data_IF_515210138589
#
_entry.id   IF_515210138589
#
_cell.length_a   1.000
_cell.length_b   1.000
_cell.length_c   1.000
_cell.angle_alpha   90.00
_cell.angle_beta   90.00
_cell.angle_gamma   90.00
#
_symmetry.space_group_name_H-M   'P 1'
#
loop_
_entity.id
_entity.type
_entity.pdbx_description
1 polymer ?
#
# COMPACT_ATOMS: atom_id res chain seq x y z
N UNK A 1 -17.71 10.45 7.72
CA UNK A 1 -16.60 10.24 8.76
C UNK A 1 -15.87 8.51 8.73
N UNK A 2 -16.25 7.88 8.40
CA UNK A 2 -15.51 6.45 8.33
C UNK A 2 -14.77 7.01 7.07
N UNK A 3 -14.96 7.04 5.97
CA UNK A 3 -14.03 7.18 4.73
C UNK A 3 -12.86 8.26 5.33
N UNK A 4 -13.46 9.13 5.60
CA UNK A 4 -12.28 9.93 5.72
C UNK A 4 -11.33 9.79 7.22
N UNK A 5 -11.52 8.99 8.30
CA UNK A 5 -10.75 8.51 8.98
C UNK A 5 -9.93 7.58 7.91
N UNK A 6 -10.31 6.63 7.72
CA UNK A 6 -9.59 5.58 6.60
C UNK A 6 -8.77 6.16 5.89
N UNK A 7 -9.13 7.28 5.24
CA UNK A 7 -8.64 8.24 3.90
C UNK A 7 -7.36 9.09 4.73
N UNK A 8 -7.32 9.15 6.03
CA UNK A 8 -6.49 9.79 6.52
C UNK A 8 -5.06 8.73 6.85
N UNK A 9 -5.81 7.65 7.88
CA UNK A 9 -4.93 6.61 8.63
C UNK A 9 -4.43 6.07 7.25
N UNK A 10 -4.76 5.65 5.64
CA UNK A 10 -3.91 4.99 5.17
C UNK A 10 -2.79 6.15 4.36
N UNK A 11 -2.98 7.35 4.39
CA UNK A 11 -2.30 8.63 3.86
C UNK A 11 -1.08 8.56 5.44
N UNK A 12 -1.33 8.42 6.40
CA UNK A 12 -0.54 8.56 7.42
C UNK A 12 0.07 7.03 7.48
N UNK A 13 -0.17 6.15 7.03
CA UNK A 13 0.29 4.49 6.94
C UNK A 13 1.32 4.37 5.57
N UNK A 14 1.29 5.20 4.69
CA UNK A 14 1.50 5.18 2.91
C UNK A 14 2.33 6.19 3.11
N UNK A 15 2.29 7.42 3.21
CA UNK A 15 3.25 9.13 2.83
C UNK A 15 4.14 9.07 3.68
N UNK A 16 3.53 8.74 4.73
CA UNK A 16 4.39 9.67 6.30
C UNK A 16 5.49 8.78 6.31
N UNK A 17 5.73 7.34 6.11
CA UNK A 17 7.35 6.40 6.38
C UNK A 17 7.95 6.89 5.30
N UNK A 18 7.55 7.54 4.03
CA UNK A 18 8.26 7.49 2.79
C UNK A 18 9.87 8.44 2.70
N UNK A 19 9.79 9.78 3.52
CA UNK A 19 10.68 10.64 4.01
C UNK A 19 11.98 9.87 5.00
N UNK A 20 11.14 9.22 6.07
CA UNK A 20 12.09 8.11 6.67
C UNK A 20 12.95 7.30 5.88
N UNK A 21 12.21 6.08 5.31
CA UNK A 21 12.41 4.85 4.75
C UNK A 21 13.80 5.97 3.25
N UNK A 22 13.27 6.82 2.59
CA UNK A 22 14.24 7.24 2.05
C UNK A 22 15.42 7.83 2.71
N UNK A 23 15.38 8.27 3.74
CA UNK A 23 16.61 8.93 4.79
C UNK A 23 17.25 7.50 5.24
N UNK A 24 16.77 6.97 5.61
CA UNK A 24 17.80 5.12 5.84
C UNK A 24 17.84 4.32 4.65
N UNK A 25 17.65 4.85 3.60
CA UNK A 25 17.99 4.12 2.32
C UNK A 25 19.45 5.12 1.89
N UNK A 26 19.58 6.11 1.86
CA UNK A 26 20.46 7.24 1.22
C UNK A 26 21.45 7.33 2.51
N UNK A 27 21.11 7.13 3.79
CA UNK A 27 22.78 7.10 4.97
C UNK A 27 22.91 5.22 5.13
N UNK A 28 22.82 4.53 3.90
CA UNK A 28 22.62 3.18 4.38
C UNK A 28 22.00 2.66 6.09
N UNK A 29 21.78 2.96 6.25
CA UNK A 29 21.14 2.30 8.28
C UNK A 29 20.20 1.13 8.06
N UNK A 30 19.28 0.78 6.58
CA UNK A 30 19.30 -0.34 6.34
C UNK A 30 19.50 -1.19 5.75
N UNK A 31 19.90 -2.25 6.41
CA UNK A 31 20.51 -3.67 6.06
C UNK A 31 19.85 -4.52 5.23
N UNK A 32 18.32 -3.99 4.70
CA UNK A 32 17.40 -4.88 4.16
C UNK A 32 18.23 -5.21 2.64
N UNK A 33 17.65 -6.19 1.84
CA UNK A 33 18.48 -6.81 0.74
C UNK A 33 18.01 -5.40 -0.55
N UNK A 34 18.62 -5.43 -1.84
CA UNK A 34 17.69 -4.03 -2.60
C UNK A 34 16.69 -4.81 -3.00
N UNK A 35 16.35 -6.06 -3.05
CA UNK A 35 14.79 -6.74 -3.71
C UNK A 35 13.65 -6.47 -2.84
N UNK A 36 14.29 -5.80 -1.38
CA UNK A 36 13.33 -5.75 -0.08
C UNK A 36 13.13 -4.39 -0.60
N UNK A 37 14.06 -3.68 -0.61
CA UNK A 37 14.00 -1.79 -0.90
C UNK A 37 13.06 -1.82 -2.30
N UNK A 38 13.22 -2.01 -3.48
CA UNK A 38 12.31 -1.96 -4.45
C UNK A 38 10.85 -2.30 -4.40
N UNK A 39 10.82 -3.44 -3.65
CA UNK A 39 9.34 -3.59 -3.10
C UNK A 39 8.27 -2.91 -2.52
N UNK A 40 9.28 -2.70 -1.64
CA UNK A 40 8.47 -1.45 -0.52
C UNK A 40 8.66 -0.35 -1.25
N UNK A 41 9.23 0.42 -2.07
CA UNK A 41 8.96 1.74 -2.50
C UNK A 41 8.45 1.46 -3.73
N UNK A 42 8.31 0.61 -4.50
CA UNK A 42 7.12 -0.02 -6.04
C UNK A 42 5.72 0.16 -4.78
N UNK A 43 5.52 -0.53 -4.08
CA UNK A 43 4.42 -1.30 -3.36
C UNK A 43 4.12 0.35 -3.08
N UNK A 44 4.84 0.93 -1.87
CA UNK A 44 4.31 1.88 -1.38
C UNK A 44 3.80 3.27 -2.43
N UNK A 45 4.99 3.90 -3.37
CA UNK A 45 4.45 4.25 -3.99
C UNK A 45 3.04 4.04 -4.89
N UNK A 46 3.01 2.42 -5.90
CA UNK A 46 1.73 2.52 -6.12
C UNK A 46 0.72 2.10 -5.53
N UNK A 47 0.66 1.84 -4.31
CA UNK A 47 -0.64 2.49 -3.03
C UNK A 47 -0.86 4.10 -2.74
N UNK A 48 0.10 4.63 -2.89
CA UNK A 48 -0.71 5.84 -3.24
C UNK A 48 -0.69 6.86 -4.15
N UNK A 49 -0.56 5.95 -5.85
CA UNK A 49 -1.85 6.43 -6.55
C UNK A 49 -2.99 6.02 -6.44
N UNK A 50 -3.06 4.81 -5.64
CA UNK A 50 -4.89 4.42 -4.97
C UNK A 50 -5.33 6.03 -3.97
N UNK A 51 -4.68 6.58 -3.56
CA UNK A 51 -5.23 7.93 -2.61
C UNK A 51 -5.73 8.65 -3.24
N UNK A 52 -5.16 9.07 -4.99
CA UNK A 52 -6.11 10.06 -5.63
C UNK A 52 -7.53 9.85 -6.30
N UNK A 53 -7.57 8.17 -6.77
CA UNK A 53 -8.87 8.03 -6.20
C UNK A 53 -9.62 8.29 -5.29
N UNK A 54 -9.22 8.19 -3.97
CA UNK A 54 -9.84 7.94 -2.91
C UNK A 54 -10.31 9.20 -2.47
N UNK A 55 -9.34 10.33 -2.96
CA UNK A 55 -9.72 12.15 -2.24
C UNK A 55 -10.59 11.98 -3.28
N UNK A 56 -10.34 11.75 -4.90
CA UNK A 56 -11.67 11.73 -5.73
C UNK A 56 -13.18 11.56 -5.42
N UNK A 57 -13.63 10.29 -4.56
CA UNK A 57 -14.06 9.60 -3.90
C UNK A 57 -14.90 10.16 -3.32
N UNK A 58 -13.80 11.15 -1.99
CA UNK A 58 -14.49 11.58 -1.07
C UNK A 58 -15.06 13.38 -1.13
N UNK A 59 -14.46 14.16 -2.50
CA UNK A 59 -14.73 15.33 -2.49
C UNK A 59 -15.07 15.51 -4.06
N UNK A 60 -15.85 14.53 -4.26
CA UNK A 60 -16.57 14.39 -6.02
C UNK A 60 -16.12 14.58 -6.93
N UNK A 61 -14.54 14.76 -6.82
CA UNK A 61 -13.44 15.79 -7.98
C UNK A 61 -13.49 14.20 -9.16
N UNK A 62 -13.22 14.69 -10.26
CA UNK A 62 -12.62 13.74 -11.10
C UNK A 62 -11.51 13.55 -11.55
N UNK A 63 -10.63 12.70 -11.30
CA UNK A 63 -9.44 12.70 -11.45
C UNK A 63 -9.42 11.21 -12.25
N UNK A 64 -8.58 10.90 -13.87
CA UNK A 64 -8.38 10.48 -14.74
C UNK A 64 -9.68 9.75 -15.01
N UNK A 65 -9.48 8.81 -16.07
CA UNK A 65 -11.03 8.21 -16.16
C UNK A 65 -10.86 6.88 -15.66
N UNK A 66 -12.31 6.37 -15.76
CA UNK A 66 -12.56 4.97 -14.85
C UNK A 66 -12.00 3.45 -15.11
N UNK A 67 -11.33 3.89 -16.33
CA UNK A 67 -10.56 2.28 -17.24
C UNK A 67 -9.01 2.47 -16.45
N UNK A 68 -8.83 3.43 -16.27
CA UNK A 68 -7.31 3.73 -15.28
C UNK A 68 -7.64 2.99 -14.18
N UNK A 69 -8.58 3.62 -13.20
CA UNK A 69 -8.66 3.04 -11.77
C UNK A 69 -9.39 1.84 -11.98
N UNK A 70 -9.98 0.97 -12.72
CA UNK A 70 -10.43 -0.58 -13.06
C UNK A 70 -8.89 -1.15 -12.99
N UNK A 71 -8.25 -0.52 -14.10
CA UNK A 71 -7.02 -0.70 -14.53
C UNK A 71 -5.98 -1.22 -13.37
N UNK A 72 -5.73 -0.10 -12.26
CA UNK A 72 -4.85 0.11 -11.51
C UNK A 72 -5.50 -1.02 -9.98
N UNK A 73 -7.16 -1.19 -10.07
CA UNK A 73 -7.29 -2.21 -8.97
C UNK A 73 -7.35 -3.45 -9.64
N UNK A 74 -7.31 -3.56 -10.32
CA UNK A 74 -6.79 -5.08 -10.81
C UNK A 74 -5.51 -5.53 -10.99
N UNK A 75 -4.39 -4.68 -10.69
CA UNK A 75 -2.96 -4.97 -10.85
C UNK A 75 -3.44 -5.13 -9.42
N UNK A 76 -3.23 -4.18 -8.56
CA UNK A 76 -3.28 -3.84 -7.19
C UNK A 76 -3.84 -5.14 -6.72
N UNK A 77 -4.68 -5.92 -6.85
CA UNK A 77 -5.77 -7.22 -6.34
C UNK A 77 -4.09 -8.27 -6.91
N UNK A 78 -3.80 -8.49 -7.78
CA UNK A 78 -2.99 -9.98 -8.38
C UNK A 78 -1.76 -9.04 -7.78
N UNK A 79 -1.06 -7.78 -7.98
CA UNK A 79 0.24 -7.99 -7.02
C UNK A 79 -0.09 -8.44 -5.65
N UNK A 80 -1.01 -7.90 -4.59
CA UNK A 80 -1.39 -8.60 -3.40
C UNK A 80 -1.49 -9.62 -3.32
N UNK A 81 -1.99 -10.55 -4.06
CA UNK A 81 -1.95 -12.04 -3.68
C UNK A 81 -0.47 -12.89 -4.39
N UNK A 82 -0.16 -12.06 -5.15
CA UNK A 82 1.14 -12.61 -5.70
C UNK A 82 2.34 -12.46 -3.97
N UNK A 83 2.51 -11.25 -3.70
CA UNK A 83 2.83 -11.09 -2.82
C UNK A 83 3.23 -12.00 -1.31
N UNK A 84 1.70 -12.94 -1.63
CA UNK A 84 1.52 -13.71 -0.52
C UNK A 84 2.79 -15.02 -0.52
N UNK A 85 2.94 -15.40 -1.84
CA UNK A 85 3.59 -16.59 -2.10
C UNK A 85 5.15 -15.99 -2.15
N UNK A 86 5.36 -15.01 -2.95
CA UNK A 86 7.23 -14.62 -2.97
C UNK A 86 7.59 -13.27 -2.82
N UNK A 87 6.76 -12.57 -1.82
CA UNK A 87 7.33 -11.45 -1.71
C UNK A 87 8.27 -11.56 -0.50
N UNK A 88 9.81 -10.66 -1.22
CA UNK A 88 10.98 -10.65 -0.71
C UNK A 88 10.77 -9.89 0.83
N UNK A 89 9.83 -9.04 0.74
CA UNK A 89 9.61 -8.35 2.25
C UNK A 89 8.83 -9.14 3.23
N UNK A 90 8.00 -10.12 2.81
CA UNK A 90 7.07 -11.08 3.66
C UNK A 90 8.57 -11.85 4.39
N UNK A 91 9.67 -12.30 3.54
CA UNK A 91 10.65 -13.28 4.22
C UNK A 91 11.09 -12.39 5.13
N UNK A 92 11.73 -11.64 4.56
CA UNK A 92 12.46 -10.42 5.66
C UNK A 92 11.75 -10.19 6.92
N UNK A 93 10.52 -10.21 6.76
CA UNK A 93 9.65 -9.72 7.65
C UNK A 93 9.58 -11.05 8.78
N UNK A 94 9.53 -12.06 7.86
CA UNK A 94 9.65 -12.97 9.11
C UNK A 94 10.65 -13.45 9.50
N UNK A 95 11.74 -13.44 8.89
CA UNK A 95 13.06 -13.78 9.53
C UNK A 95 13.33 -12.46 10.90
N UNK A 96 12.31 -11.09 11.04
CA UNK A 96 13.21 -10.07 11.47
C UNK A 96 12.34 -10.42 13.20
N UNK A 97 10.92 -10.30 12.35
CA UNK A 97 9.67 -10.57 13.85
C UNK A 97 9.31 -12.23 14.29
N UNK A 98 9.45 -13.50 13.15
CA UNK A 98 8.57 -14.34 13.54
C UNK A 98 7.64 -14.39 12.57
N UNK A 99 7.20 -15.82 12.26
CA UNK A 99 6.28 -16.06 11.55
C UNK A 99 5.11 -15.88 11.95
N UNK A 100 4.91 -15.87 13.51
CA UNK A 100 3.25 -15.78 14.23
C UNK A 100 2.73 -14.00 13.64
N UNK A 101 3.95 -13.22 14.29
CA UNK A 101 3.80 -11.94 14.33
C UNK A 101 3.11 -11.27 12.68
N UNK A 102 4.70 -11.77 12.00
CA UNK A 102 4.31 -11.31 10.55
C UNK A 102 2.79 -11.62 9.87
N UNK A 103 1.87 -13.43 10.06
CA UNK A 103 0.89 -13.24 9.87
C UNK A 103 0.11 -12.28 10.55
N UNK A 104 -0.28 -12.24 11.72
CA UNK A 104 -1.12 -10.92 12.64
C UNK A 104 -0.97 -10.03 11.83
N UNK A 105 0.14 -9.39 11.52
CA UNK A 105 0.12 -7.48 10.77
C UNK A 105 0.21 -7.50 9.20
N UNK A 106 0.11 -9.38 8.51
CA UNK A 106 0.02 -9.08 7.63
C UNK A 106 -1.84 -9.22 6.89
N UNK A 107 -2.48 -9.64 8.49
CA UNK A 107 -3.90 -9.78 8.11
C UNK A 107 -4.67 -8.50 8.51
N UNK A 108 -3.95 -7.63 9.82
CA UNK A 108 -4.25 -6.42 10.14
C UNK A 108 -3.93 -5.19 8.80
N UNK A 109 -2.71 -5.98 8.10
CA UNK A 109 -2.66 -4.66 6.93
C UNK A 109 -4.27 -5.00 5.72
N UNK A 110 -4.26 -6.45 5.76
CA UNK A 110 -5.33 -6.56 4.53
C UNK A 110 -6.57 -5.68 4.88
N UNK A 111 -6.84 -5.36 6.13
CA UNK A 111 -8.21 -5.49 6.61
C UNK A 111 -8.17 -3.77 6.77
N UNK A 112 -6.81 -2.73 7.01
CA UNK A 112 -6.52 -1.54 6.99
C UNK A 112 -6.68 -0.96 5.70
N UNK A 113 -6.24 -1.46 4.78
CA UNK A 113 -5.92 -1.50 3.00
C UNK A 113 -7.38 -1.88 2.76
N UNK A 114 -8.51 -2.59 2.82
CA UNK A 114 -9.56 -2.82 2.34
C UNK A 114 -10.50 -1.52 1.77
N UNK A 115 -10.41 0.01 2.43
CA UNK A 115 -11.18 1.02 2.41
C UNK A 115 -10.60 1.25 1.09
N UNK A 116 -9.29 0.95 1.02
CA UNK A 116 -8.31 1.98 -0.28
C UNK A 116 -9.39 1.25 -1.62
N UNK A 117 -9.13 -0.18 -1.56
CA UNK A 117 -9.83 -0.87 -2.58
C UNK A 117 -11.57 -0.40 -3.08
N UNK A 118 -11.98 -0.21 -1.82
CA UNK A 118 -13.32 -0.14 -1.92
C UNK A 118 -13.58 0.69 -2.36
N UNK A 119 -13.35 2.13 -1.84
CA UNK A 119 -13.16 3.70 -2.53
C UNK A 119 -13.02 3.96 -4.02
N UNK A 120 -11.91 2.98 -4.19
CA UNK A 120 -11.05 3.00 -5.71
C UNK A 120 -12.04 2.42 -6.44
N UNK A 121 -13.01 1.10 -5.89
CA UNK A 121 -14.15 0.25 -6.97
C UNK A 121 -14.95 1.55 -7.29
N UNK A 122 -16.06 1.84 -6.16
CA UNK A 122 -16.86 2.84 -5.99
C UNK A 122 -16.65 4.24 -6.80
N UNK A 123 -15.11 4.46 -6.80
CA UNK A 123 -14.94 5.99 -7.89
C UNK A 123 -14.80 5.59 -9.13
N UNK A 124 -14.78 4.61 -9.67
CA UNK A 124 -14.11 3.92 -10.75
C UNK A 124 -15.51 3.88 -11.53
N UNK A 125 -16.83 3.85 -11.01
CA UNK A 125 -17.85 3.28 -11.35
C UNK A 125 -19.32 4.42 -12.08
#
# INVERSE_FOLDING_TARGET
MLWHISFWLLVALIVLPLPFKIYEYATCKDKSSIGVKIEEMSNALFMAVGLIAFYGYLNDQVYLFPSFWITWLVISVVWSVSAIFWSPKLVYATEVMGKTKMRIFAGIGLVLYSPLFLAVYFYAI
#
